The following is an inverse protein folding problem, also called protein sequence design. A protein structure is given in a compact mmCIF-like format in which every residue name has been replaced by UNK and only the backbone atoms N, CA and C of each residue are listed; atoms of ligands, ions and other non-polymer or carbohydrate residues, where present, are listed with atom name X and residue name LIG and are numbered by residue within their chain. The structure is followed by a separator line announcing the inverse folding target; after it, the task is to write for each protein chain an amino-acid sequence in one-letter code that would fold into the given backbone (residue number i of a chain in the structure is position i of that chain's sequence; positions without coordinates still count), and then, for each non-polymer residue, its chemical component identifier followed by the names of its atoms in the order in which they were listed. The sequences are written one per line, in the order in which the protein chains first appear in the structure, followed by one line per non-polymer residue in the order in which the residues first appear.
data_IF_524127306917
#
_entry.id   IF_524127306917
#
_cell.length_a   1.000
_cell.length_b   1.000
_cell.length_c   1.000
_cell.angle_alpha   90.00
_cell.angle_beta   90.00
_cell.angle_gamma   90.00
#
_symmetry.space_group_name_H-M   'P 1'
#
loop_
_entity.id
_entity.type
_entity.pdbx_description
1 polymer ?
#
# COMPACT_ATOMS: atom_id res chain seq x y z
N UNK A 1 6.75 -5.27 -4.72
CA UNK A 1 8.19 -5.66 -4.76
C UNK A 1 8.76 -6.16 -3.53
N UNK A 2 9.74 -7.49 -3.86
CA UNK A 2 10.70 -7.40 -2.63
C UNK A 2 11.48 -6.26 -2.04
N UNK A 3 10.94 -6.09 -0.53
CA UNK A 3 12.46 -5.17 -0.38
C UNK A 3 13.82 -6.08 0.14
N UNK A 4 14.81 -5.15 0.51
CA UNK A 4 16.13 -5.51 1.29
C UNK A 4 16.33 -6.09 2.82
N UNK A 5 14.75 -5.54 3.53
CA UNK A 5 14.75 -6.22 4.95
C UNK A 5 15.04 -7.91 4.81
N UNK A 6 15.76 -8.07 6.22
CA UNK A 6 15.29 -9.47 6.06
C UNK A 6 13.41 -9.88 6.12
N UNK A 7 13.39 -10.99 6.64
CA UNK A 7 12.34 -11.70 7.06
C UNK A 7 11.78 -11.52 8.37
N UNK A 8 10.58 -11.29 8.68
CA UNK A 8 9.73 -10.39 10.00
C UNK A 8 10.77 -9.06 10.48
N UNK A 9 11.22 -8.22 9.81
CA UNK A 9 11.22 -6.86 9.69
C UNK A 9 10.47 -6.29 9.07
N UNK A 10 9.29 -5.30 10.62
CA UNK A 10 8.23 -4.47 10.58
C UNK A 10 9.00 -3.18 9.84
N UNK A 11 8.60 -2.76 8.87
CA UNK A 11 9.14 -1.47 8.11
C UNK A 11 7.96 -0.59 7.34
N UNK A 12 6.90 -0.65 7.54
CA UNK A 12 5.89 -0.12 7.41
C UNK A 12 5.52 1.36 6.76
N UNK A 13 6.42 2.76 7.30
CA UNK A 13 6.45 3.46 6.16
C UNK A 13 7.84 4.24 6.74
N UNK A 14 8.77 3.31 7.21
CA UNK A 14 10.13 3.72 6.86
C UNK A 14 10.52 3.00 5.53
N UNK A 15 11.52 4.03 4.96
CA UNK A 15 11.89 3.94 3.49
C UNK A 15 12.89 2.99 3.27
N UNK A 16 12.72 2.08 2.77
CA UNK A 16 13.51 0.46 2.37
C UNK A 16 13.91 0.77 0.87
N UNK A 17 15.07 -0.01 1.12
CA UNK A 17 15.36 -0.35 -1.08
C UNK A 17 14.48 -1.54 -1.38
N UNK A 18 14.44 -1.49 -2.77
CA UNK A 18 13.78 -3.07 -3.23
C UNK A 18 15.16 -3.87 -3.51
N UNK A 19 14.85 -5.40 -3.26
CA UNK A 19 15.91 -5.68 -3.71
C UNK A 19 15.95 -6.00 -5.45
N UNK A 20 17.25 -6.02 -5.78
CA UNK A 20 17.12 -6.04 -7.45
C UNK A 20 17.88 -7.29 -7.81
N UNK A 21 17.45 -7.91 -8.91
CA UNK A 21 16.82 -7.44 -10.10
C UNK A 21 15.40 -7.17 -9.81
N UNK A 22 14.88 -6.08 -10.31
CA UNK A 22 13.20 -5.71 -10.33
C UNK A 22 12.46 -5.69 -11.82
N UNK A 23 13.48 -5.48 -12.51
CA UNK A 23 12.97 -5.10 -14.10
C UNK A 23 11.86 -5.90 -14.35
N UNK A 24 11.65 -7.42 -14.37
CA UNK A 24 10.99 -8.74 -15.16
C UNK A 24 9.91 -8.19 -14.05
N UNK A 25 10.03 -7.84 -12.85
CA UNK A 25 8.50 -7.78 -12.07
C UNK A 25 8.00 -6.33 -12.44
N UNK A 26 8.58 -5.09 -12.55
CA UNK A 26 7.61 -4.11 -12.85
C UNK A 26 7.22 -4.03 -14.20
N UNK A 27 8.41 -4.99 -15.65
CA UNK A 27 7.82 -5.33 -17.15
C UNK A 27 6.54 -6.10 -16.70
N UNK A 28 6.45 -7.28 -16.21
CA UNK A 28 5.03 -7.86 -15.78
C UNK A 28 3.79 -6.93 -15.15
N UNK A 29 4.20 -6.23 -14.39
CA UNK A 29 3.10 -5.29 -14.03
C UNK A 29 2.79 -4.32 -15.01
N UNK A 30 3.51 -3.88 -15.86
CA UNK A 30 3.13 -2.77 -17.01
C UNK A 30 2.46 -3.39 -17.79
N UNK A 31 2.55 -4.70 -18.08
CA UNK A 31 2.24 -5.48 -19.02
C UNK A 31 0.80 -5.71 -18.95
N UNK A 32 0.08 -5.47 -17.51
CA UNK A 32 -1.59 -5.55 -17.12
C UNK A 32 -2.07 -4.35 -17.09
N UNK A 33 -1.40 -3.29 -17.01
CA UNK A 33 -2.31 -1.70 -17.18
C UNK A 33 -2.25 -0.82 -18.09
N UNK A 34 -3.34 -0.25 -18.32
CA UNK A 34 -3.85 0.86 -19.53
C UNK A 34 -2.26 1.33 -19.60
N UNK A 35 -2.28 2.07 -21.12
CA UNK A 35 -1.19 2.64 -21.25
C UNK A 35 -1.67 4.16 -21.08
N UNK A 36 -3.01 4.36 -20.77
CA UNK A 36 -3.06 5.89 -20.63
C UNK A 36 -3.59 5.55 -19.23
N UNK A 37 -3.51 6.54 -18.12
CA UNK A 37 -4.22 6.73 -16.86
C UNK A 37 -3.52 8.01 -16.20
N UNK A 38 -4.83 8.19 -15.03
CA UNK A 38 -4.11 8.70 -14.08
C UNK A 38 -3.40 8.19 -12.74
N UNK A 39 -2.20 8.05 -12.82
CA UNK A 39 -1.22 7.61 -12.24
C UNK A 39 -1.17 8.55 -10.32
N UNK A 40 -1.52 7.56 -9.69
CA UNK A 40 -1.35 7.82 -8.31
C UNK A 40 -0.31 6.77 -7.54
N UNK A 41 0.58 7.60 -6.51
CA UNK A 41 1.74 6.80 -5.69
C UNK A 41 1.53 7.00 -4.61
N UNK A 42 1.89 6.19 -3.54
CA UNK A 42 2.85 6.64 -2.49
C UNK A 42 3.99 7.29 -2.38
N UNK A 43 4.48 7.95 -1.78
CA UNK A 43 5.32 8.39 -1.82
C UNK A 43 6.86 7.54 -1.29
N UNK A 44 6.66 6.26 -0.93
CA UNK A 44 7.68 5.66 -0.27
C UNK A 44 8.50 5.22 -1.64
N UNK A 45 9.80 4.82 -1.07
CA UNK A 45 10.72 4.59 -2.60
C UNK A 45 10.50 3.33 -3.20
N UNK A 46 9.74 2.32 -2.32
CA UNK A 46 9.48 1.18 -3.19
C UNK A 46 7.78 1.41 -4.06
N UNK A 47 7.51 2.25 -3.96
CA UNK A 47 5.92 2.93 -5.06
C UNK A 47 6.63 3.64 -5.80
N UNK A 48 7.58 4.54 -5.68
CA UNK A 48 8.10 5.68 -6.74
C UNK A 48 9.01 4.99 -7.25
N UNK A 49 9.65 4.51 -7.56
CA UNK A 49 10.20 3.41 -8.40
C UNK A 49 9.58 2.85 -9.61
N UNK A 50 8.59 2.24 -9.20
CA UNK A 50 7.54 0.95 -9.70
C UNK A 50 6.68 2.73 -10.60
N UNK A 51 6.23 3.62 -9.92
CA UNK A 51 4.79 4.16 -10.88
C UNK A 51 6.22 5.39 -11.63
N UNK A 52 7.58 5.37 -11.23
CA UNK A 52 8.13 6.29 -12.50
C UNK A 52 8.79 5.41 -13.58
N UNK A 53 8.94 4.50 -13.41
CA UNK A 53 8.85 3.16 -14.39
C UNK A 53 7.35 2.85 -15.30
N UNK A 54 6.65 2.84 -14.59
CA UNK A 54 5.34 3.13 -15.17
C UNK A 54 5.06 3.77 -16.11
N UNK A 55 5.35 5.28 -15.58
CA UNK A 55 5.67 6.67 -16.26
C UNK A 55 6.22 7.03 -17.44
N UNK A 56 7.29 6.53 -17.09
CA UNK A 56 8.37 6.28 -18.12
C UNK A 56 8.44 5.20 -19.52
N UNK A 57 7.33 4.05 -19.48
CA UNK A 57 7.07 2.88 -20.33
C UNK A 57 5.94 3.06 -20.95
N UNK A 58 4.80 4.23 -20.53
CA UNK A 58 3.65 4.00 -21.35
C UNK A 58 3.38 5.82 -21.60
N UNK A 59 2.25 6.14 -21.96
CA UNK A 59 1.97 7.27 -22.15
C UNK A 59 1.09 8.50 -20.81
N UNK A 60 1.64 7.81 -19.54
CA UNK A 60 1.05 8.66 -18.64
C UNK A 60 2.33 10.08 -18.42
N UNK A 61 1.52 11.05 -18.20
CA UNK A 61 2.41 12.01 -18.34
C UNK A 61 3.08 12.28 -16.82
N UNK A 62 2.49 12.39 -15.78
CA UNK A 62 2.92 12.59 -14.66
C UNK A 62 2.32 11.31 -13.29
N UNK A 63 3.11 11.13 -12.39
CA UNK A 63 2.70 10.77 -10.70
C UNK A 63 2.34 11.49 -9.82
N UNK A 64 1.30 11.53 -9.72
CA UNK A 64 0.60 11.77 -8.53
C UNK A 64 0.72 11.41 -6.76
N UNK A 65 1.85 11.95 -6.41
CA UNK A 65 2.09 11.31 -4.96
C UNK A 65 1.46 11.58 -4.29
N UNK A 66 0.26 11.05 -3.34
CA UNK A 66 -0.10 11.16 -2.16
C UNK A 66 0.50 10.78 -0.55
N UNK A 67 0.23 11.18 0.85
CA UNK A 67 0.70 10.53 1.40
C UNK A 67 -0.48 9.61 2.30
N UNK A 68 -1.67 9.92 2.00
CA UNK A 68 -2.43 8.80 2.17
C UNK A 68 -2.31 7.63 1.66
N UNK A 69 -1.67 7.19 0.34
CA UNK A 69 -1.26 5.78 -0.40
C UNK A 69 -0.10 5.54 0.60
N UNK A 70 0.32 5.88 2.02
CA UNK A 70 1.61 5.25 2.42
C UNK A 70 1.30 4.05 3.52
N UNK A 71 1.60 3.34 3.42
CA UNK A 71 1.40 2.28 4.34
C UNK A 71 1.22 2.38 5.70
N UNK A 72 1.11 1.46 6.25
CA UNK A 72 0.40 1.69 8.00
C UNK A 72 1.76 2.04 8.83
N UNK A 73 1.74 3.30 9.81
CA UNK A 73 2.81 3.18 10.27
C UNK A 73 2.54 2.62 11.21
N UNK A 74 3.95 1.69 11.42
CA UNK A 74 3.82 0.88 12.92
C UNK A 74 4.75 1.70 13.94
N UNK A 75 5.17 2.82 13.72
CA UNK A 75 5.72 3.99 15.04
C UNK A 75 7.00 3.01 15.50
N UNK A 76 6.73 3.28 17.18
CA UNK A 76 8.01 2.77 18.01
C UNK A 76 8.48 0.71 17.21
N UNK A 77 7.66 0.48 16.26
CA UNK A 77 7.77 -1.11 15.72
C UNK A 77 8.67 -1.21 14.65
N UNK A 78 8.57 -0.24 14.17
CA UNK A 78 9.58 0.10 13.02
C UNK A 78 10.82 -0.14 12.72
N UNK A 79 11.16 -0.89 11.68
CA UNK A 79 12.58 -1.32 11.67
C UNK A 79 13.03 -2.59 12.46
N UNK A 80 12.49 -3.11 13.83
CA UNK A 80 12.22 -4.65 14.29
C UNK A 80 11.65 -5.62 14.08
N UNK A 81 12.57 -6.61 14.49
CA UNK A 81 11.59 -8.09 14.20
C UNK A 81 10.51 -8.42 15.25
N UNK A 82 9.83 -8.99 14.14
CA UNK A 82 8.43 -9.22 15.16
C UNK A 82 8.24 -9.79 16.69
N UNK A 83 9.75 -10.49 16.19
CA UNK A 83 9.93 -11.40 17.75
C UNK A 83 10.49 -10.78 18.69
N UNK A 84 10.69 -9.32 18.49
CA UNK A 84 11.46 -8.35 19.42
C UNK A 84 10.50 -7.35 20.32
N UNK A 85 9.27 -7.81 19.18
CA UNK A 85 8.06 -6.54 20.42
C UNK A 85 7.33 -7.36 21.44
N UNK A 86 7.28 -6.26 22.36
CA UNK A 86 6.61 -6.61 23.61
C UNK A 86 5.53 -7.13 23.58
N UNK A 87 5.39 -8.75 24.29
CA UNK A 87 3.81 -9.24 24.28
C UNK A 87 2.73 -8.62 24.80
N UNK A 88 2.91 -7.19 26.01
CA UNK A 88 2.12 -6.67 26.45
C UNK A 88 1.73 -5.44 24.96
N UNK A 89 2.50 -4.92 24.57
CA UNK A 89 2.03 -4.07 23.00
C UNK A 89 1.40 -4.98 22.21
N UNK A 90 2.45 -6.04 21.48
CA UNK A 90 1.72 -7.13 20.75
C UNK A 90 0.51 -7.64 20.70
N UNK A 91 0.23 -8.37 22.25
CA UNK A 91 -0.77 -9.29 22.14
C UNK A 91 -2.08 -8.18 21.52
N UNK A 92 -2.63 -6.81 22.83
CA UNK A 92 -3.71 -6.22 22.48
C UNK A 92 -3.85 -5.67 21.10
N UNK A 93 -2.87 -5.71 20.05
CA UNK A 93 -3.08 -5.63 18.62
C UNK A 93 -3.58 -6.15 18.10
N UNK A 94 -2.49 -7.55 18.36
CA UNK A 94 -2.99 -8.94 17.71
C UNK A 94 -4.51 -9.28 17.46
N UNK A 95 -5.05 -9.39 18.55
CA UNK A 95 -6.72 -9.69 19.19
C UNK A 95 -7.34 -8.37 18.22
N UNK A 96 -7.03 -7.03 18.52
CA UNK A 96 -7.68 -6.16 17.67
C UNK A 96 -7.08 -5.28 17.01
N UNK A 97 -6.14 -5.46 15.66
CA UNK A 97 -5.52 -4.46 14.81
C UNK A 97 -6.21 -3.31 14.34
N UNK A 98 -7.40 -3.74 14.15
CA UNK A 98 -8.23 -2.52 13.78
C UNK A 98 -8.89 -1.33 14.35
N UNK A 99 -8.85 -1.38 15.88
CA UNK A 99 -8.99 -0.35 16.70
C UNK A 99 -7.63 0.33 17.70
N UNK A 100 -6.69 -0.91 18.09
CA UNK A 100 -5.85 -0.57 18.70
C UNK A 100 -5.02 0.20 18.04
N UNK A 101 -4.34 1.09 18.44
CA UNK A 101 -3.13 1.81 17.91
C UNK A 101 -1.59 0.97 18.02
N UNK A 102 -0.36 0.90 17.15
CA UNK A 102 0.67 0.75 17.52
C UNK A 102 1.69 1.94 18.28
N UNK A 103 2.13 1.74 19.12
CA UNK A 103 2.54 3.26 20.04
C UNK A 103 3.23 3.84 19.35
N UNK A 104 3.04 5.02 19.24
CA UNK A 104 3.13 6.14 18.55
C UNK A 104 2.82 6.13 16.54
N UNK A 105 2.28 5.08 16.32
CA UNK A 105 1.66 4.80 14.91
C UNK A 105 0.24 4.71 14.71
N UNK A 106 0.03 3.82 13.66
CA UNK A 106 -1.28 4.23 13.42
C UNK A 106 -2.22 2.58 14.07
N UNK A 107 -3.64 2.67 14.11
CA UNK A 107 -4.45 1.41 14.10
C UNK A 107 -4.98 0.95 12.36
N UNK A 108 -5.52 0.38 12.44
CA UNK A 108 -5.85 -0.32 11.01
C UNK A 108 -7.28 0.59 10.76
N UNK A 109 -7.96 1.09 11.24
CA UNK A 109 -9.05 2.11 11.11
C UNK A 109 -8.52 3.69 10.94
N UNK A 110 -7.14 3.94 11.32
CA UNK A 110 -6.44 5.46 11.03
C UNK A 110 -6.37 5.36 9.34
N UNK A 111 -5.26 4.01 9.22
CA UNK A 111 -4.85 3.94 7.65
C UNK A 111 -6.28 3.98 6.99
N UNK A 112 -7.26 3.55 6.86
CA UNK A 112 -8.97 3.18 6.18
C UNK A 112 -9.08 4.65 6.37
N UNK A 113 -9.20 5.25 7.56
CA UNK A 113 -9.73 6.48 6.96
C UNK A 113 -9.11 7.49 6.12
N UNK A 114 -7.36 7.97 6.14
CA UNK A 114 -7.01 8.36 4.81
C UNK A 114 -7.15 7.56 3.79
N UNK A 115 -6.96 6.68 3.77
CA UNK A 115 -7.67 5.85 2.28
C UNK A 115 -9.00 6.09 1.99
N UNK A 116 -9.68 6.44 2.81
CA UNK A 116 -11.30 6.47 2.02
C UNK A 116 -11.43 7.86 1.77
N UNK A 117 -10.95 8.64 2.45
CA UNK A 117 -10.68 10.16 1.88
C UNK A 117 -9.73 10.58 0.45
N UNK A 118 -9.07 9.64 0.58
CA UNK A 118 -7.75 9.81 -0.75
C UNK A 118 -9.12 8.89 -1.97
N UNK A 119 -10.01 8.29 -1.72
CA UNK A 119 -10.94 7.82 -2.80
C UNK A 119 -11.88 9.02 -2.74
N UNK A 120 -12.80 9.59 -1.80
CA UNK A 120 -13.57 10.40 -1.86
C UNK A 120 -12.92 11.63 -3.12
N UNK A 121 -11.90 12.30 -2.27
CA UNK A 121 -11.39 13.27 -3.15
C UNK A 121 -10.49 13.13 -4.41
N UNK A 122 -9.82 11.92 -4.71
CA UNK A 122 -9.41 11.70 -6.24
C UNK A 122 -9.85 11.21 -7.04
N UNK A 123 -10.93 9.82 -6.78
CA UNK A 123 -11.16 9.05 -7.66
C UNK A 123 -12.88 8.88 -8.06
N UNK A 124 -13.45 10.46 -7.38
CA UNK A 124 -14.86 10.81 -7.79
C UNK A 124 -14.39 11.90 -8.91
N UNK A 125 -13.25 12.15 -9.06
CA UNK A 125 -12.94 13.47 -10.13
C UNK A 125 -12.39 13.58 -11.25
N UNK A 126 -12.32 11.87 -11.14
CA UNK A 126 -11.64 11.39 -12.60
C UNK A 126 -12.39 11.34 -13.81
N UNK A 127 -12.26 11.99 -14.94
CA UNK A 127 -13.01 12.05 -16.21
C UNK A 127 -12.58 10.85 -16.97
N UNK A 128 -13.68 10.15 -16.65
CA UNK A 128 -13.83 8.57 -17.53
C UNK A 128 -12.04 7.80 -17.73
N UNK A 129 -11.07 8.55 -17.12
CA UNK A 129 -9.80 8.05 -17.29
C UNK A 129 -9.63 6.44 -16.21
N UNK A 130 -9.05 5.63 -16.48
CA UNK A 130 -8.55 4.48 -15.60
C UNK A 130 -8.03 5.31 -14.68
N UNK A 131 -7.54 4.64 -13.60
CA UNK A 131 -6.87 5.12 -12.42
C UNK A 131 -6.13 3.88 -12.50
N UNK A 132 -4.37 4.49 -11.62
CA UNK A 132 -3.69 3.44 -11.25
C UNK A 132 -2.99 4.01 -9.86
N UNK A 133 -3.18 3.10 -9.11
CA UNK A 133 -2.50 3.31 -7.84
C UNK A 133 -1.75 2.09 -7.56
N UNK A 134 -0.35 2.66 -7.34
CA UNK A 134 1.02 1.90 -6.40
C UNK A 134 0.94 2.24 -5.08
N UNK A 135 0.79 1.21 -4.51
CA UNK A 135 0.35 1.31 -2.90
C UNK A 135 1.47 -0.05 -2.16
N UNK A 136 0.31 -0.16 -0.94
CA UNK A 136 1.08 -1.26 -0.14
C UNK A 136 0.10 -2.43 0.47
N UNK A 137 0.37 -3.40 0.92
CA UNK A 137 -0.56 -4.26 0.96
C UNK A 137 -1.93 -4.29 2.15
N UNK A 138 -1.76 -2.91 2.87
CA UNK A 138 -2.49 -2.09 4.19
C UNK A 138 -3.41 -1.70 3.25
N UNK A 139 -2.99 -0.57 2.09
CA UNK A 139 -3.81 0.06 1.64
C UNK A 139 -4.78 -0.18 0.57
N UNK A 140 -4.18 -1.65 0.31
CA UNK A 140 -5.03 -2.50 -0.76
C UNK A 140 -5.73 -3.15 -0.57
N UNK A 141 -5.46 -3.55 0.79
CA UNK A 141 -7.03 -4.56 1.68
C UNK A 141 -7.73 -3.77 1.85
N UNK A 142 -7.44 -2.02 2.40
CA UNK A 142 -8.61 -1.15 3.15
C UNK A 142 -9.64 -0.72 1.38
N UNK A 143 -8.51 -0.65 0.40
CA UNK A 143 -9.28 -0.74 -0.48
C UNK A 143 -10.46 -1.78 -1.27
N UNK A 144 -9.63 -2.65 -0.89
CA UNK A 144 -10.73 -3.99 -1.03
C UNK A 144 -12.35 -4.40 -0.41
N UNK A 145 -11.80 -3.79 1.05
CA UNK A 145 -12.97 -4.10 2.13
C UNK A 145 -14.05 -3.09 1.80
N UNK A 146 -13.94 -1.52 1.47
CA UNK A 146 -14.58 -0.91 1.39
C UNK A 146 -15.27 -1.31 0.04
N UNK A 147 -14.99 -1.42 -1.34
CA UNK A 147 -15.62 -1.66 -2.53
C UNK A 147 -16.12 -3.67 -2.09
N UNK A 148 -15.65 -4.47 -1.51
CA UNK A 148 -16.51 -5.76 -1.25
C UNK A 148 -17.59 -5.35 -0.05
N UNK A 149 -18.02 -4.40 0.94
CA UNK A 149 -18.35 -4.14 1.89
C UNK A 149 -17.85 -5.37 2.94
N UNK A 150 -16.52 -5.55 3.41
CA UNK A 150 -15.88 -6.39 3.54
C UNK A 150 -15.65 -5.70 4.96
N UNK A 151 -16.09 -6.11 6.53
CA UNK A 151 -15.75 -5.37 7.55
C UNK A 151 -14.40 -5.61 7.92
N UNK A 152 -13.48 -4.62 8.16
CA UNK A 152 -12.16 -4.34 8.29
C UNK A 152 -10.62 -5.35 8.95
N UNK A 153 -11.54 -5.83 9.96
CA UNK A 153 -11.46 -7.30 10.76
C UNK A 153 -11.15 -8.30 9.92
N UNK A 154 -11.64 -8.27 8.90
CA UNK A 154 -11.60 -9.76 7.88
C UNK A 154 -10.81 -9.02 6.84
N UNK A 155 -9.80 -7.94 6.80
CA UNK A 155 -8.81 -7.51 5.41
C UNK A 155 -7.99 -7.83 5.56
N UNK A 156 -7.23 -9.24 6.16
CA UNK A 156 -6.49 -10.15 6.09
C UNK A 156 -6.92 -11.28 4.49
N UNK A 157 -8.15 -11.84 4.87
CA UNK A 157 -8.56 -12.47 3.92
C UNK A 157 -8.11 -11.93 2.17
N UNK A 158 -8.17 -11.18 2.05
CA UNK A 158 -7.61 -10.14 1.20
C UNK A 158 -6.05 -11.02 0.84
N UNK A 159 -5.81 -11.67 -0.04
CA UNK A 159 -4.08 -12.06 -0.14
C UNK A 159 -3.70 -10.79 -0.82
N UNK A 160 -2.91 -10.02 -0.90
CA UNK A 160 -1.86 -9.44 -1.53
C UNK A 160 -0.61 -9.66 -1.85
N UNK A 161 -0.32 -10.53 -3.01
CA UNK A 161 1.07 -10.74 -2.93
C UNK A 161 2.21 -9.68 -3.83
N UNK A 162 3.30 -9.67 -3.68
CA UNK A 162 4.38 -8.63 -4.30
C UNK A 162 4.29 -8.36 -5.73
N UNK A 163 3.60 -7.07 -6.36
CA UNK A 163 3.60 -6.98 -7.79
C UNK A 163 2.79 -7.63 -8.13
N UNK A 164 1.41 -7.71 -6.97
CA UNK A 164 0.16 -7.88 -7.95
C UNK A 164 -0.50 -6.81 -8.53
N UNK A 165 -1.25 -7.22 -9.47
CA UNK A 165 -2.11 -6.31 -10.00
C UNK A 165 -3.60 -6.59 -9.74
N UNK A 166 -4.29 -5.75 -9.25
CA UNK A 166 -5.74 -5.93 -8.80
C UNK A 166 -6.52 -5.44 -9.60
N UNK A 167 -7.38 -5.70 -10.21
CA UNK A 167 -8.82 -4.44 -10.74
C UNK A 167 -9.50 -4.60 -10.48
N UNK A 168 -9.99 -3.34 -10.40
CA UNK A 168 -11.33 -3.00 -9.69
C UNK A 168 -12.53 -1.97 -10.57
N UNK A 169 -13.86 -2.20 -11.03
CA UNK A 169 -14.31 -1.41 -11.50
C UNK A 169 -15.59 -0.75 -10.44
N UNK A 170 -15.65 0.31 -10.30
CA UNK A 170 -16.32 1.32 -9.44
C UNK A 170 -17.40 1.22 -9.92
#
# INVERSE_FOLDING_TARGET
TETVCEKGICYGQSDVEIMAPYDAVFQSVLSQLPQDANLYSSPLLRCVLLANYIKDNSEINAVNEDSRLMEMNFGDWEMKNWDVIPPDDFTPWMTDFVNVRVPNGESFTDLNDRVIDFMHNELQQTNSKPVIIVAHAGVIRSFLCKISDLPLKDAFQNKVDFGAVIKIEL
#
